data_IF_496026550360
#
_entry.id   IF_496026550360
#
_cell.length_a   1.000
_cell.length_b   1.000
_cell.length_c   1.000
_cell.angle_alpha   90.00
_cell.angle_beta   90.00
_cell.angle_gamma   90.00
#
_symmetry.space_group_name_H-M   'P 1'
#
loop_
_entity.id
_entity.type
_entity.pdbx_description
1 polymer ?
#
# COMPACT_ATOMS: atom_id res chain seq x y z
N UNK A 1 10.95 -9.86 0.45
CA UNK A 1 10.28 -8.64 0.26
C UNK A 1 11.05 -8.14 -1.20
N UNK A 2 10.43 -7.36 -2.19
CA UNK A 2 10.64 -6.79 -3.49
C UNK A 2 10.43 -5.07 -3.28
N UNK A 3 11.61 -4.36 -3.23
CA UNK A 3 10.76 -2.57 -3.30
C UNK A 3 10.96 -2.47 -4.29
N UNK A 4 9.88 -1.82 -5.33
CA UNK A 4 9.52 -1.34 -6.48
C UNK A 4 10.72 -0.67 -6.93
N UNK A 5 11.01 0.39 -5.70
CA UNK A 5 11.72 1.63 -6.62
C UNK A 5 13.43 1.30 -6.76
N UNK A 6 13.66 -0.15 -6.26
CA UNK A 6 14.67 -0.70 -6.83
C UNK A 6 14.99 -1.15 -8.06
N UNK A 7 13.73 -1.43 -8.72
CA UNK A 7 13.22 -2.07 -10.04
C UNK A 7 13.69 -1.17 -11.08
N UNK A 8 14.43 -1.81 -11.97
CA UNK A 8 14.60 -0.89 -14.06
C UNK A 8 13.06 -1.81 -14.54
N UNK A 9 12.65 -0.79 -15.47
CA UNK A 9 11.27 -1.29 -16.21
C UNK A 9 11.49 -2.63 -16.86
N UNK A 10 12.06 -2.99 -17.25
CA UNK A 10 12.61 -4.22 -17.89
C UNK A 10 12.19 -5.18 -16.24
N UNK A 11 12.71 -5.26 -15.25
CA UNK A 11 12.00 -5.83 -14.06
C UNK A 11 10.87 -5.99 -13.67
N UNK A 12 10.22 -4.70 -13.88
CA UNK A 12 8.77 -4.48 -13.50
C UNK A 12 8.33 -5.36 -14.06
N UNK A 13 7.90 -5.49 -15.62
CA UNK A 13 7.92 -5.79 -16.84
C UNK A 13 7.69 -7.16 -16.70
N UNK A 14 8.65 -7.92 -16.09
CA UNK A 14 8.62 -9.57 -15.52
C UNK A 14 8.24 -9.82 -14.05
N UNK A 15 7.95 -9.20 -13.16
CA UNK A 15 6.77 -9.22 -12.00
C UNK A 15 5.96 -10.38 -12.55
N UNK A 16 5.64 -10.97 -11.36
CA UNK A 16 4.58 -11.97 -11.67
C UNK A 16 3.07 -11.06 -10.68
N UNK A 17 2.05 -10.91 -11.61
CA UNK A 17 1.38 -10.32 -11.75
C UNK A 17 0.58 -10.39 -10.66
N UNK A 18 0.91 -12.00 -10.22
CA UNK A 18 -0.63 -11.94 -9.13
C UNK A 18 -0.06 -12.10 -7.41
N UNK A 19 1.58 -11.14 -7.68
CA UNK A 19 2.09 -10.59 -6.53
C UNK A 19 1.13 -9.24 -5.98
N UNK A 20 0.74 -9.39 -4.29
CA UNK A 20 0.60 -8.15 -3.87
C UNK A 20 1.32 -7.03 -4.14
N UNK A 21 0.92 -5.79 -4.79
CA UNK A 21 1.35 -4.76 -4.28
C UNK A 21 1.08 -3.77 -3.51
N UNK A 22 1.90 -3.20 -2.11
CA UNK A 22 1.36 -2.72 -0.99
C UNK A 22 2.53 -1.36 -1.05
N UNK A 23 1.33 -0.42 -0.58
CA UNK A 23 1.29 1.32 -1.00
C UNK A 23 1.17 1.84 0.34
N UNK A 24 2.46 2.04 1.19
CA UNK A 24 2.27 2.88 2.44
C UNK A 24 1.41 4.21 2.42
N UNK A 25 0.65 4.96 3.45
CA UNK A 25 0.03 5.88 3.19
C UNK A 25 0.54 6.46 4.31
N UNK A 26 0.64 7.90 4.26
CA UNK A 26 1.71 8.71 5.38
C UNK A 26 3.01 9.08 5.73
N UNK A 27 3.07 9.91 6.78
CA UNK A 27 4.27 9.97 6.66
C UNK A 27 4.97 9.07 7.58
N UNK A 28 4.11 8.13 8.81
CA UNK A 28 4.68 7.43 9.76
C UNK A 28 5.48 6.33 9.26
N UNK A 29 6.41 6.38 9.65
CA UNK A 29 7.79 5.12 9.09
C UNK A 29 6.83 3.83 9.90
N UNK A 30 6.08 2.90 8.37
CA UNK A 30 5.97 1.75 9.30
C UNK A 30 7.08 0.89 9.01
N UNK A 31 6.96 -0.21 10.07
CA UNK A 31 7.80 -1.44 9.65
C UNK A 31 7.30 -1.99 9.08
N UNK A 32 7.52 -1.89 7.89
CA UNK A 32 6.54 -2.84 6.41
C UNK A 32 7.15 -4.15 6.35
N UNK A 33 8.01 -4.28 6.60
CA UNK A 33 8.32 -5.90 6.67
C UNK A 33 7.48 -6.85 7.92
N UNK A 34 7.71 -6.03 8.75
CA UNK A 34 6.86 -6.68 9.64
C UNK A 34 5.45 -7.12 9.98
N UNK A 35 4.95 -5.88 9.31
CA UNK A 35 3.58 -5.94 9.05
C UNK A 35 3.38 -6.64 7.38
N UNK A 36 3.93 -6.57 6.56
CA UNK A 36 4.10 -7.59 5.62
C UNK A 36 3.67 -9.29 5.83
N UNK A 37 4.69 -9.23 7.15
CA UNK A 37 4.89 -11.02 7.33
C UNK A 37 3.40 -11.28 8.05
N UNK A 38 2.98 -10.29 8.84
CA UNK A 38 2.03 -10.72 9.59
C UNK A 38 0.84 -10.91 8.58
N UNK A 39 0.55 -10.07 7.83
CA UNK A 39 -0.84 -9.79 7.18
C UNK A 39 -0.80 -11.15 5.65
N UNK A 40 0.95 -11.81 5.84
CA UNK A 40 0.97 -13.10 4.89
C UNK A 40 0.32 -14.17 5.57
N UNK A 41 1.21 -14.00 6.99
CA UNK A 41 0.67 -15.01 7.54
C UNK A 41 -0.52 -14.86 8.36
N UNK A 42 -1.56 -14.11 7.95
CA UNK A 42 -2.83 -13.83 8.59
C UNK A 42 -3.49 -14.56 7.36
N UNK A 43 -3.18 -14.76 5.99
CA UNK A 43 -3.96 -14.40 4.93
C UNK A 43 -4.59 -13.57 4.69
N UNK A 44 -4.93 -12.42 4.73
CA UNK A 44 -5.00 -11.27 4.37
C UNK A 44 -4.38 -10.50 3.16
N UNK A 45 -3.74 -10.69 2.96
CA UNK A 45 -3.08 -11.37 1.37
C UNK A 45 -3.66 -11.87 0.45
N UNK A 46 -4.33 -12.04 -0.63
CA UNK A 46 -4.39 -12.74 -1.00
C UNK A 46 -3.85 -13.57 -2.46
N UNK A 47 -2.56 -12.87 -2.61
CA UNK A 47 -1.78 -13.00 -3.53
C UNK A 47 -1.23 -14.71 -3.03
N UNK A 48 -1.03 -14.32 -1.76
CA UNK A 48 -0.03 -15.51 -0.99
C UNK A 48 -1.05 -16.85 -1.39
N UNK A 49 -1.21 -17.57 -2.31
CA UNK A 49 -1.07 -18.54 -2.31
C UNK A 49 -0.61 -19.93 -1.93
N UNK A 50 -0.33 -20.66 -0.80
CA UNK A 50 0.42 -21.25 -0.31
C UNK A 50 1.56 -22.24 -0.58
N UNK A 51 1.05 -22.46 -2.13
CA UNK A 51 1.02 -23.75 -3.13
C UNK A 51 2.11 -22.97 -3.87
N UNK A 52 2.88 -21.93 -4.09
CA UNK A 52 3.37 -21.05 -4.74
C UNK A 52 4.46 -20.98 -4.24
N UNK A 53 6.23 -21.02 -5.04
CA UNK A 53 7.48 -21.17 -4.33
C UNK A 53 7.51 -19.19 -3.87
N UNK A 54 6.40 -18.73 -4.36
CA UNK A 54 6.85 -16.63 -4.14
C UNK A 54 5.64 -17.08 -3.09
N UNK A 55 4.91 -17.86 -2.63
CA UNK A 55 4.04 -17.46 -0.78
C UNK A 55 5.27 -16.66 -0.15
N UNK A 56 4.37 -15.81 0.12
CA UNK A 56 5.22 -14.94 1.24
C UNK A 56 5.82 -13.86 0.42
N UNK A 57 5.85 -13.25 -1.10
CA UNK A 57 6.36 -12.39 -1.42
C UNK A 57 5.49 -11.16 -1.53
N UNK A 58 6.01 -9.63 -1.05
CA UNK A 58 4.61 -8.84 -1.58
C UNK A 58 5.64 -7.63 -2.25
N UNK A 59 5.13 -6.88 -3.28
CA UNK A 59 5.82 -6.03 -3.92
C UNK A 59 5.71 -4.69 -3.36
N UNK A 60 6.64 -4.08 -2.51
CA UNK A 60 6.53 -2.39 -1.47
C UNK A 60 6.94 -1.43 -2.70
N UNK A 61 5.72 -0.98 -2.70
CA UNK A 61 6.21 0.65 -3.67
C UNK A 61 6.41 1.82 -2.76
N UNK A 62 7.21 2.47 -3.23
CA UNK A 62 6.95 4.17 -2.15
C UNK A 62 6.00 4.39 -1.56
N UNK A 63 6.00 4.82 0.04
CA UNK A 63 5.47 5.43 0.40
C UNK A 63 4.87 7.08 -0.20
N UNK A 64 3.20 7.00 0.15
CA UNK A 64 3.21 8.47 -0.25
C UNK A 64 3.13 9.24 0.86
N UNK A 65 4.15 10.26 1.29
CA UNK A 65 3.99 10.55 2.72
C UNK A 65 2.89 11.94 3.23
N UNK A 66 2.46 12.33 2.19
CA UNK A 66 1.29 13.15 2.49
C UNK A 66 -0.30 12.57 2.61
N UNK A 67 -0.92 12.72 3.77
CA UNK A 67 -1.65 11.79 4.45
C UNK A 67 -2.99 12.34 4.20
N UNK A 68 -4.05 12.04 4.98
CA UNK A 68 -5.25 12.48 5.68
C UNK A 68 -4.78 13.33 6.99
N UNK A 69 -5.64 14.34 7.31
CA UNK A 69 -5.46 14.90 8.34
C UNK A 69 -6.06 14.37 9.64
N UNK A 70 -5.27 13.84 10.82
CA UNK A 70 -5.82 13.45 11.81
C UNK A 70 -5.96 14.69 13.03
N UNK A 71 -7.26 14.54 14.03
CA UNK A 71 -7.70 15.60 14.25
C UNK A 71 -7.12 15.92 15.75
N UNK A 72 -6.05 15.16 15.95
CA UNK A 72 -5.29 15.09 17.10
C UNK A 72 -3.79 15.59 16.98
N UNK A 73 -3.23 15.83 15.61
CA UNK A 73 -2.16 15.58 14.66
C UNK A 73 -1.81 17.50 14.28
N UNK A 74 -1.70 18.50 15.03
CA UNK A 74 -1.77 19.39 14.85
C UNK A 74 0.09 19.62 14.97
N UNK A 75 1.17 18.45 14.40
CA UNK A 75 2.42 18.95 14.47
C UNK A 75 2.78 19.54 13.92
N UNK A 76 3.98 20.64 13.67
CA UNK A 76 4.65 20.99 12.86
C UNK A 76 5.42 20.32 12.30
N UNK A 77 5.27 20.73 10.50
CA UNK A 77 5.99 19.69 9.66
C UNK A 77 5.09 18.63 9.04
N UNK A 78 3.98 18.52 9.82
CA UNK A 78 2.80 17.75 9.04
C UNK A 78 2.72 18.45 7.41
N UNK A 79 2.44 17.77 6.96
CA UNK A 79 1.47 17.95 5.61
C UNK A 79 0.70 17.03 4.90
N UNK A 80 -0.25 18.18 4.91
CA UNK A 80 -2.10 17.28 4.86
C UNK A 80 -2.36 17.36 3.56
N UNK A 81 -3.01 16.75 2.90
CA UNK A 81 -3.54 16.79 1.85
C UNK A 81 -5.30 16.79 1.66
N UNK A 82 -5.66 17.42 0.87
CA UNK A 82 -7.38 17.66 0.66
C UNK A 82 -7.22 15.94 0.42
N UNK A 83 -8.44 15.95 1.25
CA UNK A 83 -8.82 14.04 1.04
C UNK A 83 -9.37 13.89 -0.24
N UNK A 84 -10.05 14.78 -1.03
CA UNK A 84 -10.58 14.49 -2.66
C UNK A 84 -9.74 14.53 -3.46
N UNK A 85 -8.65 15.33 -3.21
CA UNK A 85 -7.04 14.86 -3.98
C UNK A 85 -6.88 13.41 -3.80
N UNK A 86 -6.40 13.84 -2.46
CA UNK A 86 -5.77 12.54 -2.34
C UNK A 86 -6.39 10.79 -2.48
N UNK A 87 -7.63 10.80 -2.56
CA UNK A 87 -8.38 9.84 -3.03
C UNK A 87 -8.43 10.24 -4.69
N UNK A 88 -8.55 11.34 -5.36
CA UNK A 88 -8.12 10.94 -6.65
C UNK A 88 -6.46 10.37 -7.21
N UNK A 89 -5.54 10.78 -6.59
CA UNK A 89 -3.97 10.15 -6.99
C UNK A 89 -4.07 9.13 -6.22
N UNK A 90 -4.82 8.05 -5.49
CA UNK A 90 -4.87 6.80 -4.97
C UNK A 90 -5.52 5.98 -6.08
N UNK A 91 -6.68 6.39 -6.18
CA UNK A 91 -7.41 5.72 -7.51
C UNK A 91 -6.73 5.72 -8.80
N UNK A 92 -5.91 6.61 -9.19
CA UNK A 92 -4.83 7.23 -10.52
C UNK A 92 -3.54 5.94 -10.74
N UNK A 93 -3.44 5.86 -9.25
CA UNK A 93 -2.03 4.80 -9.06
C UNK A 93 -2.60 3.40 -8.79
N UNK A 94 -4.19 3.14 -8.43
CA UNK A 94 -4.35 1.89 -8.57
C UNK A 94 -5.25 1.63 -10.08
N UNK A 95 -5.66 2.41 -10.78
CA UNK A 95 -5.88 1.91 -12.12
C UNK A 95 -4.89 1.78 -12.68
N UNK A 96 -3.52 2.72 -12.91
CA UNK A 96 -2.55 2.07 -13.58
C UNK A 96 -2.08 1.16 -13.63
N UNK A 97 -2.05 1.11 -12.35
CA UNK A 97 -1.33 -0.72 -12.11
C UNK A 97 -1.98 -1.74 -12.36
N UNK A 98 -3.53 -1.84 -12.42
CA UNK A 98 -4.15 -3.00 -12.88
C UNK A 98 -4.34 -2.95 -14.34
N UNK A 99 -4.23 -1.61 -14.94
CA UNK A 99 -3.76 -1.52 -16.32
C UNK A 99 -2.46 -2.52 -16.93
N UNK A 100 -1.69 -2.36 -15.88
CA UNK A 100 -0.32 -3.54 -16.32
C UNK A 100 -0.59 -5.07 -15.85
N UNK A 101 -1.70 -5.18 -15.88
CA UNK A 101 -2.31 -6.51 -15.13
C UNK A 101 -1.64 -6.66 -14.03
N UNK A 102 -1.68 -5.86 -12.92
CA UNK A 102 -1.54 -5.80 -11.90
C UNK A 102 -2.58 -6.84 -10.74
N UNK A 103 -2.95 -8.19 -10.24
CA UNK A 103 -4.43 -8.36 -9.59
C UNK A 103 -4.72 -7.39 -8.15
N UNK A 104 -3.90 -7.19 -7.54
CA UNK A 104 -3.94 -6.61 -6.31
C UNK A 104 -3.08 -5.75 -5.94
N UNK A 105 -3.42 -4.47 -5.34
CA UNK A 105 -3.09 -3.28 -5.03
C UNK A 105 -3.82 -3.26 -3.87
N UNK A 106 -2.80 -2.80 -2.43
CA UNK A 106 -3.41 -3.04 -1.51
C UNK A 106 -2.65 -1.83 -0.98
N UNK A 107 -3.58 -0.46 -0.36
CA UNK A 107 -3.13 0.97 0.06
C UNK A 107 -2.86 0.62 2.12
N UNK A 108 -1.93 0.53 2.40
CA UNK A 108 -1.53 0.12 4.28
C UNK A 108 -1.90 1.82 4.99
N UNK A 109 -2.93 1.71 5.54
CA UNK A 109 -3.38 3.23 6.14
C UNK A 109 -2.96 2.94 8.06
N UNK A 110 -2.46 4.07 8.51
CA UNK A 110 -2.09 3.95 9.52
C UNK A 110 -3.20 5.32 10.43
N UNK A 111 -4.04 5.49 9.49
CA UNK A 111 -4.52 6.97 9.75
C UNK A 111 -5.99 6.79 10.08
N UNK A 112 -6.60 5.92 10.32
CA UNK A 112 -8.05 5.54 10.84
C UNK A 112 -8.37 5.61 9.79
N UNK A 113 -10.25 5.26 9.51
CA UNK A 113 -11.19 5.09 8.55
C UNK A 113 -11.33 6.36 7.35
N UNK A 114 -10.69 6.59 7.10
CA UNK A 114 -10.55 7.77 5.81
C UNK A 114 -11.89 7.86 4.57
N UNK A 115 -12.71 6.73 4.64
CA UNK A 115 -13.72 6.30 3.53
C UNK A 115 -13.29 6.01 2.18
N UNK A 116 -11.88 6.03 2.49
CA UNK A 116 -10.84 4.99 1.21
C UNK A 116 -11.91 3.97 0.62
N UNK A 117 -11.98 2.82 1.08
CA UNK A 117 -13.09 1.81 0.95
C UNK A 117 -14.19 2.11 -0.03
N UNK A 118 -14.67 3.18 0.18
CA UNK A 118 -16.20 3.66 -0.31
C UNK A 118 -15.76 4.05 -2.23
N UNK A 119 -14.35 4.14 -2.31
CA UNK A 119 -13.85 4.80 -3.72
C UNK A 119 -13.41 3.72 -4.42
N UNK A 120 -13.86 2.44 -4.11
CA UNK A 120 -13.36 1.11 -4.24
C UNK A 120 -12.02 0.76 -4.30
N UNK A 121 -11.29 1.37 -3.67
CA UNK A 121 -9.70 1.38 -3.15
C UNK A 121 -9.75 -0.30 -2.11
N UNK A 122 -8.96 -0.90 -2.41
CA UNK A 122 -8.23 -1.73 -1.60
C UNK A 122 -7.81 -1.63 0.44
N UNK A 123 -7.83 -1.68 1.26
CA UNK A 123 -7.46 -0.25 2.30
C UNK A 123 -7.02 -1.67 3.10
N UNK A 124 -5.97 -2.36 3.50
CA UNK A 124 -5.79 -2.29 5.17
C UNK A 124 -4.97 -1.40 6.32
N UNK A 125 -5.37 -1.44 7.25
CA UNK A 125 -6.02 -0.53 7.94
C UNK A 125 -4.88 -1.23 9.26
N UNK A 126 -3.69 -0.33 9.35
CA UNK A 126 -2.22 -0.83 10.24
C UNK A 126 -2.42 0.02 11.27
N UNK A 127 -1.92 -0.62 12.46
CA UNK A 127 -1.57 0.52 14.01
C UNK A 127 -0.75 1.48 13.37
N UNK A 128 -0.88 2.27 13.89
CA UNK A 128 -0.01 3.51 14.13
C UNK A 128 0.91 2.83 14.91
N UNK A 129 2.29 3.07 14.28
CA UNK A 129 3.62 2.71 15.34
C UNK A 129 4.04 4.09 16.11
N UNK A 130 3.97 4.66 17.23
CA UNK A 130 4.62 5.59 17.37
C UNK A 130 5.47 5.40 18.70
#
# INVERSE_FOLDING_TARGET
MIHYADLTWPEIAVLPRHLPLLIPLGRDEYDCVAIIRKLLAEGQLSGAKPHTAQSGQAVVLPPIPYGFRRAEEDAAGQLHVCPVLLRRVLLGIQRELRAQAFEQVVFLNGHGDQGLRAYGLEVIDVPCQR
#
